data_IF_213191708823
#
_entry.id   IF_213191708823
#
_cell.length_a   1.000
_cell.length_b   1.000
_cell.length_c   1.000
_cell.angle_alpha   90.00
_cell.angle_beta   90.00
_cell.angle_gamma   90.00
#
_symmetry.space_group_name_H-M   'P 1'
#
loop_
_entity.id
_entity.type
_entity.pdbx_description
1 polymer ?
#
# COMPACT_ATOMS: atom_id res chain seq x y z
N UNK A 1 -1.12 -10.29 -37.68
CA UNK A 1 0.25 -8.86 -37.68
C UNK A 1 1.09 -8.62 -36.89
N UNK A 2 0.73 -8.77 -35.44
CA UNK A 2 2.09 -7.90 -34.35
C UNK A 2 2.60 -9.32 -33.75
N UNK A 3 2.73 -10.46 -33.94
CA UNK A 3 3.44 -11.91 -33.64
C UNK A 3 4.89 -11.91 -34.70
N UNK A 4 4.16 -11.69 -36.36
CA UNK A 4 5.01 -11.40 -36.94
C UNK A 4 5.96 -10.32 -37.05
N UNK A 5 5.76 -8.88 -37.33
CA UNK A 5 6.16 -8.09 -36.52
C UNK A 5 7.29 -8.13 -35.17
N UNK A 6 6.94 -8.37 -34.23
CA UNK A 6 7.54 -9.21 -32.82
C UNK A 6 8.85 -10.44 -33.15
N UNK A 7 8.26 -11.23 -34.35
CA UNK A 7 9.76 -11.99 -35.12
C UNK A 7 10.44 -11.42 -36.03
N UNK A 8 9.74 -10.67 -37.00
CA UNK A 8 11.16 -10.15 -37.57
C UNK A 8 11.71 -9.25 -36.76
N UNK A 9 11.69 -8.54 -36.24
CA UNK A 9 12.45 -7.53 -34.90
C UNK A 9 13.06 -8.55 -34.07
N UNK A 10 12.87 -9.88 -33.84
CA UNK A 10 13.91 -10.82 -32.81
C UNK A 10 15.06 -11.70 -34.20
N UNK A 11 14.41 -11.24 -35.29
CA UNK A 11 15.32 -12.10 -36.29
C UNK A 11 16.34 -11.15 -37.10
N UNK A 12 16.23 -9.89 -36.89
CA UNK A 12 16.95 -9.00 -37.86
C UNK A 12 18.36 -9.02 -37.43
N UNK A 13 18.66 -9.40 -36.29
CA UNK A 13 20.04 -9.44 -36.34
C UNK A 13 20.87 -10.83 -35.78
N UNK A 14 19.85 -11.89 -36.81
CA UNK A 14 20.12 -13.48 -36.66
C UNK A 14 21.07 -13.18 -38.16
N UNK A 15 22.13 -13.85 -37.90
CA UNK A 15 22.96 -14.21 -38.96
C UNK A 15 22.41 -15.14 -40.11
N UNK A 16 22.41 -14.63 -41.54
CA UNK A 16 21.43 -14.86 -42.13
C UNK A 16 22.03 -16.39 -43.11
N UNK A 17 22.73 -17.11 -42.19
CA UNK A 17 22.97 -18.16 -42.54
C UNK A 17 22.59 -19.40 -41.84
N UNK A 18 21.13 -18.86 -41.29
CA UNK A 18 20.04 -19.69 -40.82
C UNK A 18 19.35 -19.31 -41.73
N UNK A 19 18.47 -19.59 -43.12
CA UNK A 19 17.75 -19.67 -43.40
C UNK A 19 17.13 -20.58 -44.44
N UNK A 20 16.43 -21.65 -43.96
CA UNK A 20 15.95 -22.42 -45.14
C UNK A 20 15.53 -21.99 -46.57
N UNK A 21 16.02 -22.55 -47.46
CA UNK A 21 15.62 -21.61 -49.15
C UNK A 21 13.54 -21.62 -48.60
N UNK A 22 13.27 -20.86 -48.87
CA UNK A 22 11.65 -21.30 -48.98
C UNK A 22 11.72 -21.26 -50.49
N UNK A 23 10.79 -22.25 -50.85
CA UNK A 23 10.29 -23.10 -52.67
C UNK A 23 9.66 -21.62 -52.96
N UNK A 24 9.94 -21.24 -54.20
CA UNK A 24 9.68 -20.24 -55.66
C UNK A 24 8.71 -20.87 -56.27
N UNK A 25 7.64 -20.72 -56.24
CA UNK A 25 6.52 -21.19 -57.07
C UNK A 25 6.59 -19.95 -58.40
N UNK A 26 7.06 -21.01 -58.83
CA UNK A 26 6.96 -20.12 -60.72
C UNK A 26 6.23 -21.39 -61.93
N UNK A 27 5.30 -20.71 -61.84
CA UNK A 27 3.86 -21.02 -62.90
C UNK A 27 4.75 -20.53 -64.93
N UNK A 28 5.05 -21.36 -65.52
CA UNK A 28 5.29 -21.42 -66.74
C UNK A 28 5.60 -22.76 -67.48
N UNK A 29 3.98 -23.09 -67.93
CA UNK A 29 4.24 -23.76 -69.39
C UNK A 29 5.11 -24.57 -70.35
N UNK A 30 5.19 -25.69 -70.53
CA UNK A 30 4.87 -25.98 -72.13
C UNK A 30 5.84 -26.62 -72.79
N UNK A 31 6.17 -27.75 -73.34
CA UNK A 31 6.49 -28.19 -74.38
C UNK A 31 7.34 -29.47 -74.19
N UNK A 32 8.41 -30.02 -74.64
CA UNK A 32 7.54 -31.10 -75.36
C UNK A 32 8.85 -32.34 -75.95
N UNK A 33 8.58 -33.72 -75.28
CA UNK A 33 9.13 -34.94 -76.53
C UNK A 33 10.50 -34.60 -76.57
N UNK A 34 10.92 -36.38 -76.14
CA UNK A 34 12.27 -36.91 -76.86
C UNK A 34 12.99 -37.97 -75.96
N UNK A 35 12.50 -39.77 -76.97
CA UNK A 35 13.18 -40.69 -76.68
C UNK A 35 14.42 -40.81 -76.30
N UNK A 36 14.92 -41.78 -75.55
CA UNK A 36 16.12 -42.66 -75.96
C UNK A 36 16.60 -43.31 -74.17
N UNK A 37 16.43 -44.37 -73.97
CA UNK A 37 17.12 -45.60 -74.88
C UNK A 37 18.51 -45.79 -74.30
N UNK A 38 18.60 -46.79 -73.27
CA UNK A 38 19.83 -48.12 -72.99
C UNK A 38 20.60 -47.93 -72.17
N UNK A 39 20.98 -48.73 -70.74
CA UNK A 39 22.47 -49.19 -70.56
C UNK A 39 22.16 -49.53 -69.11
N UNK A 40 22.34 -50.65 -68.23
CA UNK A 40 22.98 -51.25 -67.25
C UNK A 40 24.05 -51.54 -67.02
N UNK A 41 25.19 -51.64 -66.19
CA UNK A 41 25.90 -51.07 -65.94
C UNK A 41 27.08 -52.00 -65.76
N UNK A 42 28.53 -51.32 -65.86
CA UNK A 42 29.60 -52.16 -65.11
C UNK A 42 30.37 -51.19 -64.04
N UNK A 43 30.68 -51.68 -62.94
CA UNK A 43 31.29 -52.32 -61.87
C UNK A 43 32.72 -50.76 -61.94
N UNK A 44 32.56 -50.73 -60.58
CA UNK A 44 33.35 -49.60 -60.15
C UNK A 44 33.75 -49.26 -58.81
N UNK A 45 34.10 -50.34 -57.95
CA UNK A 45 34.57 -50.22 -56.61
C UNK A 45 34.99 -49.04 -56.34
N UNK A 46 34.90 -48.14 -55.52
CA UNK A 46 35.67 -47.20 -55.16
C UNK A 46 35.37 -47.22 -53.51
N UNK A 47 36.00 -47.04 -52.60
CA UNK A 47 36.35 -47.12 -50.87
C UNK A 47 35.67 -46.28 -50.31
N UNK A 48 34.66 -46.24 -49.56
CA UNK A 48 34.15 -45.18 -48.24
C UNK A 48 35.28 -44.76 -47.85
N UNK A 49 35.43 -43.15 -47.73
CA UNK A 49 36.61 -42.80 -46.34
C UNK A 49 35.35 -42.18 -45.31
N UNK A 50 36.23 -42.87 -44.13
CA UNK A 50 35.69 -42.80 -43.06
C UNK A 50 35.45 -41.47 -42.29
N UNK A 51 34.04 -41.77 -41.76
CA UNK A 51 33.24 -39.92 -41.42
C UNK A 51 33.51 -39.98 -39.62
N UNK A 52 35.08 -39.32 -39.36
CA UNK A 52 34.75 -38.66 -38.41
C UNK A 52 33.82 -37.40 -37.95
N UNK A 53 32.31 -37.77 -37.63
CA UNK A 53 31.81 -36.56 -37.71
C UNK A 53 30.59 -36.26 -36.62
N UNK A 54 31.19 -35.37 -35.79
CA UNK A 54 30.84 -34.98 -34.10
C UNK A 54 28.77 -35.26 -34.34
N UNK A 55 28.80 -35.82 -33.27
CA UNK A 55 27.37 -36.22 -33.21
C UNK A 55 26.43 -34.84 -32.56
N UNK A 56 25.25 -34.91 -32.98
CA UNK A 56 24.61 -34.11 -32.98
C UNK A 56 23.09 -34.71 -33.07
N UNK A 57 22.54 -34.89 -31.97
CA UNK A 57 20.71 -35.07 -31.79
C UNK A 57 19.87 -36.07 -32.66
N UNK A 58 19.31 -37.41 -32.51
CA UNK A 58 18.70 -37.92 -33.55
C UNK A 58 17.43 -37.33 -33.44
N UNK A 59 16.73 -36.86 -34.82
CA UNK A 59 15.68 -36.93 -35.67
C UNK A 59 14.70 -38.09 -35.81
N UNK A 60 13.50 -38.56 -35.43
CA UNK A 60 12.92 -39.65 -36.19
C UNK A 60 12.21 -39.76 -37.19
N UNK A 61 12.69 -38.48 -38.56
CA UNK A 61 12.10 -38.39 -39.34
C UNK A 61 13.63 -38.01 -40.22
N UNK A 62 13.96 -39.65 -41.28
CA UNK A 62 15.62 -39.24 -42.06
C UNK A 62 15.40 -38.57 -42.82
N UNK A 63 15.07 -37.33 -43.27
CA UNK A 63 15.93 -36.16 -43.89
C UNK A 63 16.96 -35.67 -43.55
N UNK A 64 17.90 -36.87 -44.50
CA UNK A 64 19.58 -36.21 -44.40
C UNK A 64 19.59 -35.54 -44.21
N UNK A 65 20.51 -33.99 -43.23
CA UNK A 65 21.30 -33.06 -43.50
C UNK A 65 22.12 -33.04 -44.88
N UNK A 66 22.34 -32.12 -45.36
CA UNK A 66 23.59 -31.82 -46.24
C UNK A 66 24.48 -32.09 -45.81
N UNK A 67 25.89 -32.58 -45.42
CA UNK A 67 27.03 -32.60 -44.47
C UNK A 67 27.88 -31.38 -44.83
N UNK A 68 27.40 -30.73 -45.99
CA UNK A 68 28.49 -29.76 -46.01
C UNK A 68 28.30 -28.42 -45.35
N UNK A 69 29.47 -28.46 -44.63
CA UNK A 69 29.65 -27.59 -43.63
C UNK A 69 30.09 -26.07 -44.41
N UNK A 70 29.51 -25.13 -44.38
CA UNK A 70 29.97 -24.17 -45.33
C UNK A 70 31.33 -23.71 -45.09
N UNK A 71 31.99 -24.14 -46.25
CA UNK A 71 33.45 -23.79 -45.93
C UNK A 71 33.86 -22.35 -46.19
N UNK A 72 33.54 -21.12 -46.32
CA UNK A 72 33.69 -19.93 -46.09
C UNK A 72 32.36 -18.91 -45.23
N UNK A 73 32.85 -18.07 -44.50
CA UNK A 73 31.94 -17.04 -43.49
C UNK A 73 31.66 -16.26 -44.13
N UNK A 74 30.72 -15.42 -44.32
CA UNK A 74 30.70 -14.10 -44.49
C UNK A 74 31.34 -13.20 -43.71
N UNK A 75 32.75 -13.01 -43.26
CA UNK A 75 33.47 -12.61 -42.16
C UNK A 75 32.32 -11.34 -41.67
N UNK A 76 31.89 -10.38 -42.45
CA UNK A 76 31.03 -8.94 -42.52
C UNK A 76 30.01 -9.14 -41.75
N UNK A 77 29.30 -10.08 -42.26
CA UNK A 77 28.13 -10.41 -41.83
C UNK A 77 28.03 -11.18 -39.75
N UNK A 78 28.57 -12.01 -39.97
CA UNK A 78 29.11 -12.67 -38.17
C UNK A 78 29.65 -11.59 -37.50
N UNK A 79 31.24 -10.59 -37.92
CA UNK A 79 30.96 -9.58 -37.60
C UNK A 79 30.36 -8.90 -36.57
N UNK A 80 28.99 -8.31 -37.45
CA UNK A 80 28.49 -7.57 -37.48
C UNK A 80 27.24 -8.26 -36.19
N UNK A 81 26.87 -9.22 -36.39
CA UNK A 81 26.16 -10.44 -35.60
C UNK A 81 27.07 -10.35 -34.41
N UNK A 82 27.86 -10.81 -34.29
CA UNK A 82 29.25 -10.85 -32.87
C UNK A 82 29.02 -9.71 -31.87
N UNK A 83 29.12 -8.66 -32.81
CA UNK A 83 29.54 -7.28 -32.24
C UNK A 83 28.32 -6.84 -31.38
N UNK A 84 27.04 -7.03 -31.74
CA UNK A 84 25.84 -7.11 -31.29
C UNK A 84 25.70 -7.53 -30.24
N UNK A 85 26.25 -8.43 -30.30
CA UNK A 85 25.85 -10.36 -29.17
C UNK A 85 27.17 -9.48 -28.01
N UNK A 86 28.71 -9.40 -28.42
CA UNK A 86 29.13 -8.87 -27.33
C UNK A 86 28.90 -7.25 -26.74
N UNK A 87 27.86 -6.61 -27.54
CA UNK A 87 27.47 -5.25 -26.59
C UNK A 87 26.39 -5.55 -25.67
N UNK A 88 25.77 -6.52 -26.03
CA UNK A 88 24.52 -6.75 -25.47
C UNK A 88 24.61 -7.48 -24.44
N UNK A 89 25.67 -8.26 -24.48
CA UNK A 89 26.32 -9.12 -22.95
C UNK A 89 27.06 -8.22 -22.26
N UNK A 90 27.58 -7.59 -22.40
CA UNK A 90 28.53 -6.48 -21.74
C UNK A 90 27.72 -5.49 -20.96
N UNK A 91 26.65 -4.90 -21.76
CA UNK A 91 26.26 -4.36 -21.31
C UNK A 91 25.01 -5.06 -20.15
N UNK A 92 24.09 -6.04 -20.22
CA UNK A 92 23.75 -7.15 -19.45
C UNK A 92 24.53 -7.53 -18.19
N UNK A 93 26.02 -7.83 -18.54
CA UNK A 93 26.84 -7.72 -17.69
C UNK A 93 27.24 -6.48 -16.43
N UNK A 94 27.59 -5.25 -17.17
CA UNK A 94 27.49 -4.33 -16.17
C UNK A 94 26.51 -3.50 -15.50
N UNK A 95 25.32 -3.62 -15.85
CA UNK A 95 23.81 -3.20 -15.33
C UNK A 95 23.80 -4.30 -14.20
N UNK A 96 23.92 -5.47 -14.16
CA UNK A 96 23.66 -6.71 -12.90
C UNK A 96 24.73 -6.15 -12.35
N UNK A 97 26.42 -6.11 -12.41
CA UNK A 97 27.43 -6.00 -11.69
C UNK A 97 27.79 -4.85 -11.75
N UNK A 98 26.73 -3.99 -11.14
CA UNK A 98 26.87 -2.25 -10.97
C UNK A 98 27.84 -1.92 -9.59
N UNK A 99 28.07 -3.18 -9.12
CA UNK A 99 29.27 -2.79 -8.22
C UNK A 99 29.53 -4.76 -7.98
N UNK A 100 30.41 -5.47 -7.77
CA UNK A 100 30.71 -6.13 -6.81
C UNK A 100 30.38 -6.19 -5.36
N UNK A 101 29.97 -5.31 -5.09
CA UNK A 101 29.36 -4.68 -3.19
C UNK A 101 28.02 -5.49 -3.49
N UNK A 102 27.39 -6.46 -2.42
CA UNK A 102 26.47 -7.10 -2.24
C UNK A 102 25.22 -6.32 -1.51
N UNK A 103 25.79 -4.82 -1.32
CA UNK A 103 24.80 -4.04 -1.06
C UNK A 103 24.23 -3.23 -1.91
N UNK A 104 24.67 -3.39 -3.02
CA UNK A 104 24.14 -2.52 -4.15
C UNK A 104 23.62 -3.66 -5.52
N UNK A 105 23.62 -5.04 -4.85
CA UNK A 105 22.71 -6.46 -6.06
C UNK A 105 21.37 -5.84 -5.24
N UNK A 106 20.91 -4.99 -4.63
CA UNK A 106 19.47 -4.81 -4.29
C UNK A 106 18.69 -3.52 -5.08
N UNK A 107 17.70 -4.02 -5.71
CA UNK A 107 16.76 -2.53 -5.89
C UNK A 107 17.14 -1.27 -5.03
N UNK A 108 17.08 -0.16 -6.12
CA UNK A 108 17.35 1.16 -4.73
C UNK A 108 16.18 1.23 -3.88
N UNK A 109 14.50 1.07 -4.51
CA UNK A 109 13.47 1.24 -3.32
C UNK A 109 13.52 0.27 -2.30
N UNK A 110 14.48 -0.93 -2.44
CA UNK A 110 14.70 -2.29 -1.14
C UNK A 110 16.16 -2.09 -0.38
N UNK A 111 16.75 -1.32 -1.31
CA UNK A 111 17.93 -0.80 0.02
C UNK A 111 17.82 -0.04 1.54
N UNK A 112 18.57 -0.32 2.48
CA UNK A 112 18.67 0.42 3.66
C UNK A 112 19.32 0.63 4.04
N UNK A 113 19.80 2.14 4.83
CA UNK A 113 21.22 2.84 4.78
C UNK A 113 22.02 1.77 6.25
N UNK A 114 21.05 0.77 6.88
CA UNK A 114 21.59 0.36 7.84
C UNK A 114 22.22 -1.36 7.63
N UNK A 115 22.28 -1.26 6.13
CA UNK A 115 22.45 -2.89 5.93
C UNK A 115 24.03 -3.34 6.54
N UNK A 116 24.85 -2.32 6.53
CA UNK A 116 26.25 -2.40 6.94
C UNK A 116 26.40 -3.13 8.33
N UNK A 117 25.84 -1.90 9.20
CA UNK A 117 25.54 -2.50 11.05
C UNK A 117 25.03 -3.77 11.16
N UNK A 118 23.95 -4.10 10.56
CA UNK A 118 23.36 -4.91 10.40
C UNK A 118 22.73 -5.73 9.60
N UNK A 119 22.90 -6.91 9.19
CA UNK A 119 22.83 -8.07 8.16
C UNK A 119 21.54 -8.70 8.26
N UNK A 120 21.01 -8.84 9.44
CA UNK A 120 19.81 -8.94 9.33
C UNK A 120 18.12 -7.79 8.51
N UNK A 121 18.80 -6.66 8.08
CA UNK A 121 18.58 -5.99 7.13
C UNK A 121 18.43 -6.59 6.03
N UNK A 122 19.29 -7.48 5.30
CA UNK A 122 19.14 -7.73 4.11
C UNK A 122 18.60 -9.05 4.08
N UNK A 123 18.07 -9.58 2.99
CA UNK A 123 17.41 -10.91 2.50
C UNK A 123 18.56 -12.02 2.47
N UNK A 124 17.73 -13.29 3.62
CA UNK A 124 18.92 -14.18 3.88
C UNK A 124 19.74 -14.99 3.09
N UNK A 125 19.33 -14.76 1.52
CA UNK A 125 20.09 -15.02 0.29
C UNK A 125 21.69 -14.06 0.15
N UNK A 126 21.63 -13.16 1.50
CA UNK A 126 22.73 -11.92 0.90
C UNK A 126 23.70 -11.99 1.92
N UNK A 127 22.63 -12.46 3.33
CA UNK A 127 23.52 -12.14 4.77
C UNK A 127 24.85 -12.97 4.67
N UNK A 128 25.15 -13.75 4.24
CA UNK A 128 26.13 -14.92 4.54
C UNK A 128 27.57 -14.54 3.60
N UNK A 129 27.06 -13.93 2.52
CA UNK A 129 28.07 -12.76 1.89
C UNK A 129 28.29 -11.76 2.38
N UNK A 130 27.57 -11.13 2.95
CA UNK A 130 27.39 -9.87 3.46
C UNK A 130 28.38 -9.76 5.08
N UNK A 131 28.16 -10.93 5.73
CA UNK A 131 28.53 -11.36 6.86
C UNK A 131 30.37 -11.67 6.79
N UNK A 132 30.41 -12.31 5.65
CA UNK A 132 31.66 -12.78 4.86
C UNK A 132 32.40 -11.48 4.65
N UNK A 133 31.66 -10.23 3.90
CA UNK A 133 32.38 -9.06 4.02
C UNK A 133 33.09 -8.21 5.21
N UNK A 134 31.86 -8.70 6.55
CA UNK A 134 32.11 -7.67 7.43
C UNK A 134 33.36 -8.47 7.95
N UNK A 135 33.40 -9.77 8.39
CA UNK A 135 34.32 -10.26 8.90
C UNK A 135 36.08 -9.79 8.27
N UNK A 136 35.93 -9.64 7.17
CA UNK A 136 37.03 -9.26 6.34
C UNK A 136 37.41 -8.17 6.45
N UNK A 137 36.43 -6.59 6.29
CA UNK A 137 36.35 -5.58 6.88
C UNK A 137 36.96 -5.89 8.25
N UNK A 138 36.87 -6.35 9.45
CA UNK A 138 36.93 -6.73 10.75
C UNK A 138 38.23 -6.55 11.07
N UNK A 139 38.51 -8.06 10.17
CA UNK A 139 40.01 -8.55 9.88
C UNK A 139 41.37 -7.13 9.27
N UNK A 140 40.75 -6.69 8.12
CA UNK A 140 41.53 -5.48 7.87
C UNK A 140 42.00 -4.43 8.47
N UNK A 141 40.88 -4.11 9.16
CA UNK A 141 40.67 -2.89 9.92
C UNK A 141 41.56 -2.96 11.62
N UNK A 142 42.19 -4.00 12.07
CA UNK A 142 42.71 -4.17 13.59
C UNK A 142 43.56 -3.33 13.95
N UNK A 143 43.16 -1.82 13.64
CA UNK A 143 43.94 -0.75 14.36
C UNK A 143 42.97 -0.55 15.13
N UNK A 144 43.39 -1.15 16.62
CA UNK A 144 42.18 -0.48 18.06
C UNK A 144 41.52 0.94 18.11
N UNK A 145 40.41 0.73 17.81
CA UNK A 145 40.00 1.70 17.68
C UNK A 145 39.16 1.97 19.36
N UNK A 146 39.97 2.40 20.23
CA UNK A 146 39.80 2.68 21.47
C UNK A 146 38.22 2.92 21.84
N UNK A 147 37.77 2.21 22.90
CA UNK A 147 36.71 1.81 23.16
C UNK A 147 35.69 3.15 23.72
N UNK A 148 34.93 3.24 22.51
CA UNK A 148 34.16 5.16 22.65
C UNK A 148 33.40 4.90 24.04
N UNK A 149 33.73 5.94 25.22
CA UNK A 149 33.09 5.81 26.41
C UNK A 149 32.10 5.91 26.71
N UNK A 150 31.27 4.94 26.85
CA UNK A 150 29.71 4.42 27.29
C UNK A 150 28.50 5.37 28.00
N UNK A 151 28.91 6.31 27.14
CA UNK A 151 27.84 7.75 27.03
C UNK A 151 26.41 6.99 26.31
N UNK A 152 25.26 6.56 27.23
CA UNK A 152 24.20 6.01 26.71
C UNK A 152 23.58 6.49 25.26
N UNK A 153 23.63 5.30 24.35
CA UNK A 153 23.43 5.87 22.89
C UNK A 153 21.87 7.08 23.03
N UNK A 154 22.26 7.81 21.94
CA UNK A 154 21.06 8.79 21.48
C UNK A 154 19.92 8.07 22.10
N UNK A 155 19.50 6.57 20.74
CA UNK A 155 18.66 5.78 21.19
C UNK A 155 18.12 5.22 22.69
N UNK A 156 18.76 5.02 23.39
CA UNK A 156 18.64 4.95 24.47
C UNK A 156 18.39 5.82 25.88
N UNK A 157 18.52 7.09 25.09
CA UNK A 157 18.17 8.25 26.17
C UNK A 157 17.05 9.17 25.40
N UNK A 158 16.30 8.47 24.37
CA UNK A 158 15.00 8.77 23.94
C UNK A 158 14.35 7.87 23.99
N UNK A 159 14.45 6.62 24.61
CA UNK A 159 13.31 5.52 25.16
C UNK A 159 12.62 5.94 26.63
N UNK A 160 11.11 6.32 26.13
CA UNK A 160 10.57 6.68 27.39
C UNK A 160 10.10 5.11 27.35
N UNK A 161 9.91 5.31 29.05
CA UNK A 161 9.27 3.76 29.75
C UNK A 161 7.90 3.36 29.12
N UNK A 162 6.88 4.30 29.12
CA UNK A 162 5.93 3.83 28.38
C UNK A 162 5.56 4.14 27.53
N UNK A 163 5.65 3.95 26.03
CA UNK A 163 5.40 4.70 24.92
C UNK A 163 3.62 5.02 24.68
N UNK A 164 3.27 3.94 25.27
CA UNK A 164 1.48 4.12 25.27
C UNK A 164 1.20 5.17 25.95
N UNK A 165 1.37 5.70 26.81
CA UNK A 165 1.31 7.23 27.78
C UNK A 165 1.42 7.95 27.11
N UNK A 166 2.90 8.51 26.56
CA UNK A 166 3.28 9.36 25.82
C UNK A 166 2.75 9.54 24.69
N UNK A 167 2.32 8.44 23.72
CA UNK A 167 1.26 8.53 23.02
C UNK A 167 -0.20 9.23 23.08
N UNK A 168 -0.92 8.54 24.09
CA UNK A 168 -2.24 9.25 24.62
C UNK A 168 -1.50 11.16 25.04
N UNK A 169 -0.53 11.44 25.79
CA UNK A 169 -0.20 12.39 26.01
C UNK A 169 0.31 13.20 24.51
N UNK A 170 0.37 12.87 23.57
CA UNK A 170 0.64 13.54 22.40
C UNK A 170 -0.54 13.85 21.37
N UNK A 171 -1.72 12.79 21.50
CA UNK A 171 -3.13 12.89 20.68
C UNK A 171 -3.44 13.84 21.41
N UNK A 172 -3.58 14.27 22.78
CA UNK A 172 -4.29 15.40 23.09
C UNK A 172 -4.07 16.57 22.62
N UNK A 173 -3.23 17.04 21.73
CA UNK A 173 -2.92 18.21 21.06
C UNK A 173 -3.10 17.89 19.51
N UNK A 174 -3.44 16.90 18.79
CA UNK A 174 -3.66 16.58 17.21
C UNK A 174 -3.99 15.48 17.31
N UNK A 175 -5.24 14.95 16.63
CA UNK A 175 -5.66 13.91 16.55
C UNK A 175 -5.17 13.09 15.12
N UNK A 176 -4.87 11.54 15.72
CA UNK A 176 -4.08 10.53 14.63
C UNK A 176 -5.11 9.77 14.56
N UNK A 177 -4.92 9.76 13.44
CA UNK A 177 -5.36 8.48 12.49
C UNK A 177 -5.12 7.03 12.96
N UNK A 178 -5.78 6.13 13.19
CA UNK A 178 -5.16 4.83 13.70
C UNK A 178 -3.84 4.27 12.33
N UNK A 179 -3.79 4.85 11.59
CA UNK A 179 -2.58 4.43 10.68
C UNK A 179 -1.60 5.50 10.96
N UNK A 180 -1.65 6.67 11.51
CA UNK A 180 -0.75 7.29 12.17
C UNK A 180 0.53 6.89 12.50
N UNK A 181 1.09 6.15 13.07
CA UNK A 181 2.43 5.46 13.52
C UNK A 181 3.35 5.12 12.04
N UNK A 182 2.03 4.34 10.72
CA UNK A 182 2.38 3.74 9.93
C UNK A 182 3.52 4.96 8.90
N UNK A 183 2.05 6.22 8.66
CA UNK A 183 2.14 7.41 7.96
C UNK A 183 3.36 8.64 8.52
N UNK A 184 3.58 8.24 9.85
CA UNK A 184 4.43 9.14 10.20
C UNK A 184 6.43 8.20 10.33
N UNK A 185 5.85 7.23 9.53
CA UNK A 185 7.82 6.09 9.83
C UNK A 185 8.10 6.56 8.17
N UNK A 186 7.25 7.14 7.43
CA UNK A 186 7.28 6.98 5.86
C UNK A 186 7.39 8.33 5.08
N UNK A 187 6.28 8.96 5.76
CA UNK A 187 5.51 10.74 4.90
C UNK A 187 5.83 11.59 6.02
N UNK A 188 6.13 12.52 5.53
CA UNK A 188 6.03 13.70 6.10
C UNK A 188 4.75 14.20 6.73
N UNK A 189 4.84 14.47 7.84
CA UNK A 189 3.55 14.53 8.87
C UNK A 189 3.39 16.10 8.63
N UNK A 190 2.28 16.55 8.56
CA UNK A 190 1.83 17.72 8.37
C UNK A 190 0.70 18.03 9.21
N UNK A 191 0.19 18.92 10.15
CA UNK A 191 -0.68 19.58 10.73
C UNK A 191 -2.12 19.68 9.50
N UNK A 192 -3.37 19.62 9.71
CA UNK A 192 -4.59 20.14 9.30
C UNK A 192 -5.49 19.75 9.81
N UNK A 193 -6.50 20.73 9.84
CA UNK A 193 -7.54 20.84 10.62
C UNK A 193 -7.95 19.93 11.77
N UNK A 194 -6.70 20.11 12.52
CA UNK A 194 -6.88 19.64 13.89
C UNK A 194 -6.28 18.22 13.71
N UNK A 195 -5.59 17.56 12.95
CA UNK A 195 -5.61 16.22 12.71
C UNK A 195 -4.10 16.50 11.91
N UNK A 196 -3.22 15.05 12.34
CA UNK A 196 -1.88 15.01 11.73
C UNK A 196 -1.87 14.23 10.43
N UNK A 197 -2.02 14.27 9.14
CA UNK A 197 -1.96 13.89 7.99
C UNK A 197 -0.34 13.46 7.43
N UNK A 198 -0.08 12.23 6.68
CA UNK A 198 1.01 12.59 5.74
C UNK A 198 0.77 13.15 4.36
N UNK A 199 1.39 14.32 4.10
CA UNK A 199 1.63 15.32 2.85
C UNK A 199 2.50 14.63 1.99
N UNK A 200 3.66 14.01 2.27
CA UNK A 200 4.37 13.56 0.89
C UNK A 200 5.26 12.37 1.73
N UNK A 201 5.27 11.39 0.47
CA UNK A 201 6.26 10.71 0.84
C UNK A 201 7.42 10.84 1.00
N UNK A 202 8.46 9.72 1.97
CA UNK A 202 9.74 10.29 2.37
C UNK A 202 10.49 9.78 1.07
N UNK A 203 10.40 8.92 0.53
CA UNK A 203 10.69 8.38 -0.93
C UNK A 203 9.84 9.61 -2.44
N UNK A 204 10.85 9.61 -3.23
CA UNK A 204 10.64 9.88 -4.44
C UNK A 204 9.85 9.43 -5.35
N UNK A 205 8.30 9.50 -5.21
CA UNK A 205 8.03 8.56 -6.20
C UNK A 205 6.95 9.52 -6.64
N UNK A 206 6.69 10.29 -7.13
CA UNK A 206 5.82 11.48 -7.96
C UNK A 206 5.20 10.60 -9.32
N UNK A 207 6.50 10.34 -9.56
CA UNK A 207 6.25 9.13 -11.05
C UNK A 207 5.84 7.70 -11.05
N UNK A 208 6.29 7.29 -10.33
CA UNK A 208 5.69 5.71 -9.91
C UNK A 208 4.48 5.88 -9.15
N UNK A 209 3.85 6.67 -8.79
CA UNK A 209 2.50 6.50 -8.34
C UNK A 209 1.56 7.26 -9.28
N UNK A 210 1.95 8.01 -9.97
CA UNK A 210 1.09 8.27 -11.45
C UNK A 210 0.70 7.03 -11.91
N UNK A 211 2.44 6.36 -12.98
CA UNK A 211 2.21 5.04 -13.14
C UNK A 211 1.05 3.85 -12.61
N UNK A 212 0.94 4.03 -10.80
CA UNK A 212 0.28 3.01 -10.52
C UNK A 212 -1.18 3.71 -10.42
N UNK A 213 -1.63 4.49 -10.35
CA UNK A 213 -3.21 5.23 -10.29
C UNK A 213 -3.46 4.25 -12.07
N UNK A 214 -2.56 4.54 -13.07
CA UNK A 214 -3.57 3.67 -14.06
C UNK A 214 -3.18 2.32 -14.35
N UNK A 215 -2.03 1.94 -14.01
CA UNK A 215 -1.61 0.56 -14.83
C UNK A 215 -1.21 -0.58 -13.27
N UNK A 216 -1.17 -0.12 -12.16
CA UNK A 216 -1.00 -0.62 -10.63
C UNK A 216 -2.60 -0.29 -9.71
N UNK A 217 -1.47 -0.49 -9.07
CA UNK A 217 -2.42 -0.56 -7.72
C UNK A 217 -2.13 0.85 -6.89
N UNK A 218 -3.11 1.66 -6.39
CA UNK A 218 -2.66 3.05 -5.40
C UNK A 218 -3.32 3.14 -4.22
N UNK A 219 -3.43 3.11 -2.93
CA UNK A 219 -4.36 2.99 -1.66
C UNK A 219 -4.20 4.55 -1.22
N UNK A 220 -5.27 4.90 -0.55
CA UNK A 220 -5.04 6.30 0.07
C UNK A 220 -5.53 5.36 1.57
N UNK A 221 -5.19 6.93 2.04
CA UNK A 221 -6.05 6.51 3.81
C UNK A 221 -6.84 8.00 3.79
N UNK A 222 -8.25 7.87 3.79
CA UNK A 222 -9.53 8.79 3.68
C UNK A 222 -9.84 8.63 5.14
N UNK A 223 -9.97 8.03 5.79
CA UNK A 223 -10.35 7.74 7.54
C UNK A 223 -10.77 9.31 8.33
N UNK A 224 -10.23 10.36 7.88
CA UNK A 224 -10.19 11.73 8.35
C UNK A 224 -11.57 12.01 8.18
N UNK A 225 -11.85 11.82 6.87
CA UNK A 225 -13.65 11.76 6.60
C UNK A 225 -14.25 11.97 7.94
N UNK A 226 -15.42 12.79 7.97
CA UNK A 226 -15.85 12.76 9.22
C UNK A 226 -17.49 11.44 8.77
N UNK A 227 -18.03 10.74 9.26
CA UNK A 227 -19.36 10.38 9.36
C UNK A 227 -20.46 10.95 10.19
N UNK A 228 -21.62 11.05 9.54
CA UNK A 228 -22.77 11.58 10.18
C UNK A 228 -23.40 10.49 9.79
N UNK A 229 -24.57 10.17 10.83
CA UNK A 229 -25.58 9.21 10.46
C UNK A 229 -26.88 9.93 10.97
N UNK A 230 -27.88 9.88 9.95
CA UNK A 230 -28.99 9.96 10.32
C UNK A 230 -29.81 9.17 10.08
N UNK A 231 -30.41 8.51 11.32
CA UNK A 231 -32.22 7.95 11.56
C UNK A 231 -33.68 8.66 11.55
N UNK A 232 -34.28 7.80 10.85
CA UNK A 232 -35.93 8.62 10.65
C UNK A 232 -36.59 8.43 10.04
N UNK A 233 -38.01 8.43 9.43
CA UNK A 233 -38.88 8.03 8.70
C UNK A 233 -38.72 8.82 6.92
N UNK A 234 -38.72 7.82 6.31
CA UNK A 234 -37.97 8.78 4.89
C UNK A 234 -38.57 10.34 4.59
N UNK A 235 -39.58 10.65 4.84
CA UNK A 235 -40.62 11.49 4.27
C UNK A 235 -40.38 13.20 5.18
N UNK A 236 -39.91 12.90 6.59
CA UNK A 236 -39.40 13.92 7.15
C UNK A 236 -37.82 14.19 7.13
N UNK A 237 -37.06 12.70 6.89
CA UNK A 237 -35.69 12.86 6.50
C UNK A 237 -35.58 13.88 5.24
N UNK A 238 -36.35 13.60 3.88
CA UNK A 238 -36.49 14.23 2.81
C UNK A 238 -37.25 16.17 2.94
N UNK A 239 -38.02 16.19 3.81
CA UNK A 239 -38.94 17.37 3.79
C UNK A 239 -37.35 18.48 4.78
N UNK A 240 -36.85 17.82 5.84
CA UNK A 240 -35.55 18.37 6.21
C UNK A 240 -34.74 18.36 5.51
N UNK A 241 -33.80 17.44 4.77
CA UNK A 241 -32.78 17.73 3.89
C UNK A 241 -32.79 18.85 2.60
N UNK A 242 -34.66 18.95 2.06
CA UNK A 242 -34.62 19.57 1.58
C UNK A 242 -34.35 20.99 1.12
N UNK A 243 -34.71 21.74 2.78
CA UNK A 243 -33.90 22.81 2.51
C UNK A 243 -32.42 23.27 2.74
N UNK A 244 -31.95 22.30 2.68
CA UNK A 244 -30.30 22.05 2.73
C UNK A 244 -29.82 22.10 0.75
N UNK A 245 -30.31 21.78 -0.16
CA UNK A 245 -30.21 21.54 -1.53
C UNK A 245 -31.32 22.26 -2.27
N UNK A 246 -30.74 22.49 -3.35
CA UNK A 246 -31.67 23.20 -4.67
C UNK A 246 -31.69 22.57 -5.83
N UNK A 247 -32.72 21.84 -6.35
CA UNK A 247 -32.64 20.93 -7.41
C UNK A 247 -31.66 21.69 -8.77
N UNK A 248 -31.42 23.21 -8.60
CA UNK A 248 -30.71 23.94 -9.67
C UNK A 248 -28.88 23.11 -9.51
N UNK A 249 -29.11 23.23 -8.39
CA UNK A 249 -27.35 23.66 -8.21
C UNK A 249 -26.66 21.76 -8.28
N UNK A 250 -28.09 20.72 -9.00
CA UNK A 250 -27.32 19.38 -8.80
C UNK A 250 -28.08 18.48 -8.40
N UNK A 251 -27.56 17.54 -7.95
CA UNK A 251 -28.33 16.04 -7.38
C UNK A 251 -28.62 16.25 -5.83
N UNK A 252 -30.04 16.35 -5.55
CA UNK A 252 -30.42 16.46 -4.26
C UNK A 252 -30.87 15.60 -3.77
N UNK A 253 -30.85 15.48 -1.81
CA UNK A 253 -31.19 14.38 -1.12
C UNK A 253 -31.81 13.11 -1.60
N UNK A 254 -33.11 13.73 -2.27
CA UNK A 254 -34.36 13.19 -2.96
C UNK A 254 -34.37 12.52 -4.29
N UNK A 255 -32.92 12.94 -4.77
CA UNK A 255 -33.07 12.40 -6.36
C UNK A 255 -32.73 10.53 -6.09
N UNK A 256 -33.42 9.97 -6.92
CA UNK A 256 -34.09 8.46 -7.37
C UNK A 256 -32.58 7.99 -7.49
N UNK A 257 -31.63 8.21 -7.71
CA UNK A 257 -30.03 7.69 -7.76
C UNK A 257 -29.33 7.23 -6.18
N UNK A 258 -29.84 8.98 -5.31
CA UNK A 258 -29.54 9.07 -4.02
C UNK A 258 -30.72 7.89 -3.39
N UNK A 259 -31.36 7.60 -3.33
CA UNK A 259 -32.63 7.35 -3.01
C UNK A 259 -32.89 5.54 -2.92
N UNK A 260 -32.01 5.06 -4.27
CA UNK A 260 -31.97 3.56 -4.55
C UNK A 260 -31.24 2.66 -3.14
N UNK A 261 -29.94 3.70 -3.04
CA UNK A 261 -29.08 3.20 -2.02
C UNK A 261 -28.02 2.24 -2.71
N UNK A 262 -27.52 2.19 -3.58
CA UNK A 262 -26.64 1.46 -5.38
C UNK A 262 -25.68 2.05 -4.98
N UNK A 263 -25.83 3.52 -4.90
CA UNK A 263 -24.50 3.88 -5.33
C UNK A 263 -24.46 5.58 -4.17
N UNK A 264 -22.90 5.89 -3.59
CA UNK A 264 -22.59 7.03 -3.41
C UNK A 264 -22.71 8.45 -4.24
N UNK A 265 -23.48 9.11 -3.54
CA UNK A 265 -23.63 10.50 -4.62
C UNK A 265 -22.52 11.84 -3.96
N UNK A 266 -22.03 12.53 -4.67
CA UNK A 266 -21.35 13.89 -4.33
C UNK A 266 -22.77 14.81 -4.25
N UNK A 267 -22.88 15.28 -3.38
CA UNK A 267 -24.08 16.91 -3.17
C UNK A 267 -23.71 18.25 -2.76
N UNK A 268 -23.64 18.95 -2.88
CA UNK A 268 -23.13 20.56 -2.89
C UNK A 268 -24.17 20.76 -1.58
N UNK A 269 -24.40 21.38 -0.53
CA UNK A 269 -24.70 21.32 0.78
C UNK A 269 -24.46 22.81 1.26
N UNK A 270 -26.15 23.88 1.14
CA UNK A 270 -25.98 25.02 1.50
C UNK A 270 -26.66 25.29 3.39
N UNK A 271 -26.67 26.59 3.56
CA UNK A 271 -27.28 26.51 4.81
C UNK A 271 -29.17 26.86 4.40
N UNK A 272 -29.71 26.43 5.26
CA UNK A 272 -31.25 26.00 5.31
C UNK A 272 -32.28 27.32 4.71
N UNK A 273 -32.58 26.82 3.30
CA UNK A 273 -33.37 27.98 2.63
C UNK A 273 -32.79 28.97 2.69
N UNK A 274 -31.01 29.36 2.36
CA UNK A 274 -30.19 30.03 1.65
C UNK A 274 -29.63 30.27 0.31
N UNK A 275 -30.32 29.51 -0.27
CA UNK A 275 -29.91 29.11 -2.26
C UNK A 275 -29.80 30.47 -2.58
N UNK A 276 -29.33 30.98 -3.27
CA UNK A 276 -27.09 30.65 -3.79
C UNK A 276 -26.27 31.20 -2.69
N UNK A 277 -26.87 31.76 -2.07
CA UNK A 277 -25.93 32.92 -1.16
C UNK A 277 -24.92 32.45 -0.08
N UNK A 278 -25.06 31.53 0.43
CA UNK A 278 -24.05 30.87 1.15
C UNK A 278 -24.15 29.08 1.94
N UNK A 279 -22.97 28.81 0.68
CA UNK A 279 -22.81 27.30 0.15
C UNK A 279 -21.82 26.90 1.10
N UNK A 280 -22.03 25.71 1.64
CA UNK A 280 -21.33 25.32 3.17
C UNK A 280 -19.94 24.12 2.07
N UNK A 281 -20.40 23.59 1.18
CA UNK A 281 -19.64 22.62 0.26
C UNK A 281 -20.12 21.53 0.15
N UNK A 282 -19.02 20.29 -0.77
CA UNK A 282 -19.80 19.07 -1.25
C UNK A 282 -19.19 18.36 -0.02
N UNK A 283 -20.62 17.12 -0.10
CA UNK A 283 -20.59 15.87 0.66
C UNK A 283 -21.21 15.09 0.11
N UNK A 284 -20.70 13.67 0.32
CA UNK A 284 -20.85 12.90 0.02
C UNK A 284 -22.25 11.82 0.59
N UNK A 285 -23.00 11.51 0.16
CA UNK A 285 -24.37 10.85 0.17
C UNK A 285 -24.25 8.91 0.58
N UNK A 286 -24.47 8.58 1.31
CA UNK A 286 -25.14 7.03 1.11
C UNK A 286 -26.26 6.28 1.98
N UNK A 287 -26.94 6.18 1.40
CA UNK A 287 -28.61 5.56 1.59
C UNK A 287 -28.68 4.21 1.65
N UNK A 288 -28.82 3.97 3.17
CA UNK A 288 -28.85 2.36 3.17
C UNK A 288 -29.91 1.79 2.49
N UNK A 289 -30.10 0.67 1.63
CA UNK A 289 -30.97 0.42 0.92
C UNK A 289 -32.35 -0.20 1.73
N UNK A 290 -33.46 -0.33 0.81
CA UNK A 290 -34.73 -0.29 1.90
C UNK A 290 -35.27 -1.79 2.04
N UNK A 291 -35.00 -2.19 3.20
CA UNK A 291 -35.43 -3.22 4.03
C UNK A 291 -37.12 -3.35 4.33
N UNK A 292 -37.31 -4.43 3.46
CA UNK A 292 -38.73 -4.29 4.16
C UNK A 292 -39.18 -4.63 5.34
N UNK A 293 -40.39 -3.72 6.32
CA UNK A 293 -41.13 -3.65 7.13
C UNK A 293 -40.21 -2.99 8.33
N UNK A 294 -39.07 -1.94 8.25
CA UNK A 294 -38.88 -0.75 8.32
C UNK A 294 -39.27 0.11 8.11
N UNK A 295 -39.66 1.18 8.46
CA UNK A 295 -39.93 2.59 8.27
C UNK A 295 -39.03 3.55 8.42
N UNK A 296 -38.24 3.52 9.16
CA UNK A 296 -36.75 3.85 9.45
C UNK A 296 -35.83 3.83 8.67
N UNK A 297 -35.21 4.59 8.18
CA UNK A 297 -34.40 4.76 7.16
C UNK A 297 -32.64 5.02 7.88
N UNK A 298 -31.79 5.14 7.43
CA UNK A 298 -30.27 5.35 7.80
C UNK A 298 -29.57 5.85 6.28
N UNK A 299 -29.47 7.23 6.85
CA UNK A 299 -28.10 7.91 5.37
C UNK A 299 -26.83 8.04 6.62
N UNK A 300 -26.20 8.04 5.37
CA UNK A 300 -24.64 8.20 5.81
C UNK A 300 -24.44 9.43 5.35
N UNK A 301 -23.83 10.46 5.96
CA UNK A 301 -23.04 11.35 5.43
C UNK A 301 -21.47 11.28 5.63
N UNK A 302 -20.93 11.87 4.75
CA UNK A 302 -19.61 12.03 4.61
C UNK A 302 -18.97 13.64 4.05
N UNK A 303 -18.54 14.17 5.58
CA UNK A 303 -18.23 15.46 5.27
C UNK A 303 -16.78 15.90 5.61
N UNK A 304 -15.78 16.51 5.02
CA UNK A 304 -14.50 16.82 5.38
C UNK A 304 -14.45 17.74 6.78
N UNK A 305 -13.64 17.57 7.58
CA UNK A 305 -13.64 17.53 9.31
C UNK A 305 -13.69 19.36 9.28
N UNK A 306 -12.90 20.18 8.41
CA UNK A 306 -13.68 22.03 8.21
C UNK A 306 -14.87 22.11 7.95
N UNK A 307 -15.73 21.04 7.23
CA UNK A 307 -17.36 21.39 7.06
C UNK A 307 -18.52 20.81 8.24
N UNK A 308 -17.35 19.79 9.02
CA UNK A 308 -18.29 18.94 9.92
C UNK A 308 -18.88 20.07 11.00
N UNK A 309 -18.18 21.44 11.32
CA UNK A 309 -18.15 22.03 12.68
C UNK A 309 -19.29 23.03 11.96
N UNK A 310 -19.33 23.21 10.52
CA UNK A 310 -20.44 24.15 10.21
C UNK A 310 -22.05 23.13 9.70
N UNK A 311 -21.30 22.15 9.68
CA UNK A 311 -23.02 21.43 9.03
C UNK A 311 -23.72 20.42 10.04
N UNK A 312 -23.18 20.20 11.08
CA UNK A 312 -23.25 19.58 12.40
C UNK A 312 -24.54 20.58 13.01
N UNK A 313 -24.36 21.78 13.36
CA UNK A 313 -25.55 22.48 13.87
C UNK A 313 -26.53 23.01 13.11
N UNK A 314 -26.15 23.40 11.46
CA UNK A 314 -27.06 23.26 9.96
C UNK A 314 -28.23 21.97 10.37
N UNK A 315 -27.39 20.69 10.44
CA UNK A 315 -28.20 19.77 10.66
C UNK A 315 -29.24 19.58 11.87
N UNK A 316 -28.38 19.94 12.79
CA UNK A 316 -29.01 20.05 14.21
C UNK A 316 -30.21 21.10 14.19
N UNK A 317 -30.39 22.35 14.09
CA UNK A 317 -31.33 23.35 13.54
C UNK A 317 -32.85 22.43 12.61
N UNK A 318 -32.20 21.95 11.28
CA UNK A 318 -33.04 21.54 10.19
C UNK A 318 -34.02 20.41 10.81
N UNK A 319 -33.55 19.20 11.59
CA UNK A 319 -33.94 18.40 11.98
C UNK A 319 -34.31 18.75 13.54
N UNK A 320 -34.35 19.43 14.11
CA UNK A 320 -34.97 19.54 15.41
C UNK A 320 -34.49 18.83 16.78
N UNK A 321 -32.93 18.66 16.52
CA UNK A 321 -32.40 17.85 16.83
C UNK A 321 -31.61 18.75 18.44
N UNK A 322 -32.20 18.59 19.22
CA UNK A 322 -31.76 19.65 20.37
C UNK A 322 -31.82 18.45 21.68
N UNK A 323 -32.29 17.41 21.62
CA UNK A 323 -31.95 16.72 22.94
C UNK A 323 -30.94 15.97 22.86
N UNK A 324 -29.66 15.78 23.50
CA UNK A 324 -28.24 15.20 23.27
C UNK A 324 -28.81 13.87 24.31
N UNK A 325 -28.46 12.90 24.31
CA UNK A 325 -28.48 11.63 24.25
C UNK A 325 -27.19 11.44 24.97
N UNK A 326 -26.58 11.96 26.17
CA UNK A 326 -25.22 11.72 26.96
C UNK A 326 -25.15 9.92 26.50
N UNK A 327 -23.65 8.90 26.22
CA UNK A 327 -23.48 8.07 25.82
C UNK A 327 -24.02 7.21 27.67
N UNK A 328 -24.16 6.29 27.19
CA UNK A 328 -24.68 5.55 28.57
C UNK A 328 -23.60 5.13 29.05
N UNK A 329 -22.96 5.75 30.15
CA UNK A 329 -22.60 5.00 30.82
C UNK A 329 -22.56 3.72 31.86
N UNK A 330 -22.88 2.79 31.34
CA UNK A 330 -23.00 0.99 31.50
C UNK A 330 -22.17 1.20 32.94
N UNK A 331 -22.59 1.32 34.25
CA UNK A 331 -21.90 0.34 34.96
C UNK A 331 -22.09 -1.31 35.30
N UNK A 332 -21.21 -2.12 36.03
CA UNK A 332 -21.94 -3.62 36.68
C UNK A 332 -20.96 -4.46 35.71
N UNK A 333 -20.48 -5.29 36.27
CA UNK A 333 -20.47 -6.09 37.29
C UNK A 333 -19.29 -6.62 38.08
N UNK A 334 -19.78 -6.66 39.62
CA UNK A 334 -19.33 -7.33 40.91
C UNK A 334 -18.41 -8.94 40.43
N UNK A 335 -17.30 -9.46 41.00
CA UNK A 335 -17.56 -9.51 42.86
C UNK A 335 -16.28 -10.01 43.17
N UNK A 336 -15.76 -9.41 44.40
CA UNK A 336 -16.19 -10.10 45.84
C UNK A 336 -15.78 -9.26 47.12
N UNK A 337 -17.06 -9.66 47.91
CA UNK A 337 -16.87 -9.74 49.30
C UNK A 337 -15.61 -9.32 50.60
N UNK A 338 -15.21 -8.10 51.04
CA UNK A 338 -15.32 -8.23 52.07
C UNK A 338 -15.40 -7.14 53.10
N UNK A 339 -16.33 -6.88 53.51
CA UNK A 339 -17.17 -6.89 54.88
C UNK A 339 -16.20 -5.14 55.65
N UNK A 340 -17.11 -4.13 56.20
CA UNK A 340 -17.29 -3.51 57.35
C UNK A 340 -16.05 -2.79 57.97
N UNK A 341 -15.78 -1.74 58.62
CA UNK A 341 -15.91 -1.20 59.42
C UNK A 341 -15.07 -0.28 59.52
N UNK A 342 -15.22 1.58 59.69
CA UNK A 342 -14.56 2.69 60.34
C UNK A 342 -13.05 2.68 60.41
N UNK A 343 -12.77 4.35 60.45
CA UNK A 343 -11.78 4.70 60.80
C UNK A 343 -11.43 4.57 62.04
N UNK A 344 -10.17 4.88 62.83
CA UNK A 344 -9.85 6.17 63.34
C UNK A 344 -8.36 6.23 62.80
N UNK A 345 -8.01 7.75 62.86
CA UNK A 345 -6.97 8.67 62.94
C UNK A 345 -6.16 8.18 64.24
N UNK A 346 -4.79 9.21 64.53
CA UNK A 346 -3.59 9.18 64.21
C UNK A 346 -2.86 8.78 65.04
N UNK A 347 -1.82 7.98 65.16
CA UNK A 347 -0.72 7.87 66.41
C UNK A 347 0.66 8.16 65.45
N UNK A 348 1.49 9.01 65.94
CA UNK A 348 2.93 9.29 65.64
C UNK A 348 4.41 7.97 66.04
N UNK A 349 4.73 7.82 65.52
CA UNK A 349 6.34 7.79 66.16
C UNK A 349 7.35 7.17 65.42
N UNK A 350 8.70 8.24 65.44
CA UNK A 350 9.73 7.76 65.28
C UNK A 350 10.56 7.31 63.49
N UNK A 351 11.55 8.32 63.40
CA UNK A 351 12.72 9.10 62.28
C UNK A 351 13.43 8.23 62.11
N UNK A 352 13.77 6.89 61.27
CA UNK A 352 14.98 6.21 61.06
C UNK A 352 15.50 6.90 59.99
N UNK A 353 16.63 7.46 60.56
CA UNK A 353 17.88 7.94 58.60
C UNK A 353 18.18 6.76 58.03
N UNK A 354 18.14 7.25 57.10
CA UNK A 354 19.20 5.98 56.11
C UNK A 354 19.65 6.75 54.73
N UNK A 355 20.91 6.38 54.33
CA UNK A 355 21.83 6.95 53.82
C UNK A 355 21.39 6.75 52.23
N UNK A 356 22.29 8.00 51.98
CA UNK A 356 21.68 7.71 50.12
C UNK A 356 22.92 6.66 49.41
N UNK A 357 22.05 5.75 48.52
CA UNK A 357 23.47 5.09 47.66
C UNK A 357 22.86 3.64 47.70
N UNK A 358 21.77 3.08 46.83
CA UNK A 358 21.32 1.48 46.67
C UNK A 358 20.31 1.96 45.23
N UNK A 359 21.03 0.98 44.31
CA UNK A 359 20.58 1.27 42.98
C UNK A 359 18.86 0.56 42.81
N UNK A 360 18.31 1.44 42.55
CA UNK A 360 16.60 1.15 42.56
C UNK A 360 16.74 0.24 41.28
N UNK A 361 16.72 -1.40 41.11
CA UNK A 361 15.84 -2.01 39.99
C UNK A 361 14.51 -1.87 40.76
N UNK A 362 13.65 -1.72 40.16
CA UNK A 362 11.89 -1.45 40.40
C UNK A 362 11.65 -2.82 39.41
N UNK A 363 11.57 -3.76 40.27
CA UNK A 363 10.41 -4.92 39.91
C UNK A 363 9.01 -4.08 40.22
N UNK A 364 8.57 -3.93 38.77
CA UNK A 364 7.10 -3.62 39.05
C UNK A 364 6.58 -4.44 38.43
N UNK A 365 6.13 -6.07 39.28
CA UNK A 365 5.27 -6.88 38.63
C UNK A 365 3.88 -6.12 38.77
N UNK A 366 3.96 -5.27 37.74
CA UNK A 366 2.37 -4.33 37.52
C UNK A 366 1.47 -5.96 36.72
N UNK A 367 0.57 -6.15 37.20
CA UNK A 367 -0.51 -6.65 36.69
C UNK A 367 -1.54 -5.65 36.41
N UNK A 368 -1.10 -5.06 35.32
CA UNK A 368 -2.15 -3.91 34.66
C UNK A 368 -2.60 -5.17 33.26
N UNK A 369 -3.73 -5.52 33.29
CA UNK A 369 -4.04 -6.11 32.43
C UNK A 369 -4.24 -5.00 31.20
N UNK A 370 -3.78 -5.28 29.84
CA UNK A 370 -3.84 -4.41 29.10
C UNK A 370 -5.37 -3.82 29.02
N UNK A 371 -5.47 -2.08 29.22
CA UNK A 371 -6.90 -1.64 28.67
C UNK A 371 -7.62 -2.32 27.33
N UNK A 372 -8.15 -3.00 27.85
CA UNK A 372 -9.46 -3.74 26.61
C UNK A 372 -9.84 -3.09 26.11
N UNK A 373 -9.36 -1.98 25.08
CA UNK A 373 -9.89 -1.20 24.04
C UNK A 373 -8.86 -0.80 23.42
N UNK A 374 -8.73 -0.96 22.42
CA UNK A 374 -7.46 -0.04 21.46
C UNK A 374 -8.54 0.92 21.61
N UNK A 375 -8.56 2.38 21.98
CA UNK A 375 -9.01 3.86 22.15
C UNK A 375 -8.95 4.12 20.53
N UNK A 376 -10.47 3.67 20.25
CA UNK A 376 -10.96 3.86 18.90
C UNK A 376 -12.18 5.70 19.06
N UNK A 377 -10.54 6.18 18.14
CA UNK A 377 -11.70 7.81 18.23
C UNK A 377 -11.65 8.57 19.72
N UNK A 378 -11.58 7.85 20.77
CA UNK A 378 -12.57 8.47 22.30
C UNK A 378 -10.97 9.67 23.03
N UNK A 379 -9.92 9.39 22.35
CA UNK A 379 -8.87 10.13 23.05
C UNK A 379 -8.53 11.36 22.88
N UNK A 380 -9.71 12.05 22.60
CA UNK A 380 -9.03 13.57 21.59
C UNK A 380 -10.58 14.37 21.84
N UNK A 381 -12.17 13.70 22.24
CA UNK A 381 -13.78 14.30 22.82
C UNK A 381 -13.54 14.02 24.42
N UNK A 382 -13.71 15.50 24.43
CA UNK A 382 -14.12 15.61 26.15
C UNK A 382 -15.28 14.39 26.38
N UNK A 383 -15.17 14.03 27.49
CA UNK A 383 -15.94 12.86 28.19
C UNK A 383 -17.24 13.11 28.66
N UNK A 384 -18.12 14.22 27.97
CA UNK A 384 -19.57 14.90 27.52
C UNK A 384 -19.64 15.62 26.54
N UNK A 385 -18.76 15.03 25.48
CA UNK A 385 -19.26 15.60 24.11
C UNK A 385 -20.35 14.62 23.67
N UNK A 386 -21.69 15.35 23.45
CA UNK A 386 -23.06 14.09 22.95
C UNK A 386 -22.59 13.83 21.52
N UNK A 387 -22.69 12.70 21.49
CA UNK A 387 -22.19 11.67 19.99
C UNK A 387 -23.85 11.43 19.36
N UNK A 388 -24.98 11.66 19.98
CA UNK A 388 -26.26 11.48 19.67
C UNK A 388 -27.12 12.25 20.18
N UNK A 389 -27.57 12.94 18.95
CA UNK A 389 -28.93 13.89 19.12
C UNK A 389 -30.05 13.26 18.84
N UNK A 390 -31.14 13.49 19.53
CA UNK A 390 -32.49 13.04 19.19
C UNK A 390 -33.80 14.80 18.83
N UNK A 391 -34.54 14.09 17.81
CA UNK A 391 -35.87 15.23 17.96
C UNK A 391 -36.96 14.79 18.31
N UNK A 392 -37.84 15.43 19.75
CA UNK A 392 -38.98 14.77 20.04
C UNK A 392 -39.80 15.10 19.16
N UNK A 393 -39.79 15.73 18.17
CA UNK A 393 -40.93 16.13 17.25
C UNK A 393 -41.00 15.39 15.51
N UNK A 394 -40.25 15.04 15.21
CA UNK A 394 -39.49 14.91 14.20
C UNK A 394 -39.28 13.18 14.01
N UNK A 395 -38.73 12.55 15.83
CA UNK A 395 -38.57 11.36 15.72
C UNK A 395 -36.73 11.14 14.94
N UNK A 396 -36.25 11.67 14.34
CA UNK A 396 -34.83 11.82 13.67
C UNK A 396 -34.06 12.02 14.75
N UNK A 397 -32.80 10.93 14.78
CA UNK A 397 -31.44 10.60 15.44
C UNK A 397 -30.42 10.57 14.26
N UNK A 398 -29.95 12.10 14.86
CA UNK A 398 -27.98 12.19 14.54
C UNK A 398 -27.12 11.49 15.40
N UNK A 399 -26.47 11.27 14.77
CA UNK A 399 -24.94 10.38 15.07
C UNK A 399 -23.92 11.36 14.28
N UNK A 400 -23.02 11.02 15.25
CA UNK A 400 -21.61 11.71 15.23
C UNK A 400 -20.76 10.67 14.78
N UNK A 401 -20.54 10.14 14.01
CA UNK A 401 -19.80 7.97 13.84
C UNK A 401 -18.34 8.82 13.92
N UNK A 402 -17.73 10.27 14.00
CA UNK A 402 -16.19 10.71 13.63
C UNK A 402 -15.51 9.39 14.31
N UNK A 403 -14.72 9.08 13.40
CA UNK A 403 -13.53 8.32 13.67
C UNK A 403 -13.62 6.68 14.37
N UNK A 404 -15.33 6.64 14.40
CA UNK A 404 -15.32 5.21 14.46
C UNK A 404 -15.59 4.53 13.08
N UNK A 405 -15.46 4.90 11.70
CA UNK A 405 -15.59 4.09 10.75
C UNK A 405 -14.05 4.36 10.16
N UNK A 406 -13.35 3.57 9.13
CA UNK A 406 -11.97 3.62 8.94
C UNK A 406 -12.54 3.91 7.51
N UNK A 407 -11.57 4.34 6.35
CA UNK A 407 -11.94 4.66 4.97
C UNK A 407 -10.15 4.82 4.25
N UNK A 408 -10.49 4.03 3.16
CA UNK A 408 -8.89 4.01 2.72
C UNK A 408 -9.69 3.91 1.04
#
# INVERSE_FOLDING_TARGET
AAKVKMRVKKMRNQPASVQYPSGVNGEGSSQSRGHGSGGHPSSKEMKIPEDTGWVRGHQRYGGGYSKQMPKFITGGAFARARAAEVKVMLRAVSQTTSSSHVFQALPKHMRRRAMSHNTKRLPRRLRDMADRMREKSIQAGSKKKKEPAKSKSRKARRRHGNLLLEFNRRQRKNIWLETHIWHAKRFHMVKKWGYCLGERPTYKCYRPCYRAMSSHCLLQDLSYYCCIELKGEEDKLLAALSQLTSKEAGPTFAAALCLSGCRQVSVTVYRAGQYPSQPLGPVTLLWRPKTQGLRERQLWIWAHPSLKQDILPELQSVCQCCEAVLPSVDPEVSCAEEKTALHPEPENILQGKLKPGAKRKRSSKDASEPPVKKILGDGTRLPGTPVTWKSSSTGIVINDLTMEIVRY
#
